data_IF_435156661689
#
_entry.id   IF_435156661689
#
_cell.length_a   1.000
_cell.length_b   1.000
_cell.length_c   1.000
_cell.angle_alpha   90.00
_cell.angle_beta   90.00
_cell.angle_gamma   90.00
#
_symmetry.space_group_name_H-M   'P 1'
#
loop_
_entity.id
_entity.type
_entity.pdbx_description
1 polymer ?
#
# COMPACT_ATOMS: atom_id res chain seq x y z
N UNK A 1 9.61 -8.85 34.97
CA UNK A 1 9.04 -9.11 33.91
C UNK A 1 10.00 -9.13 32.65
N UNK A 2 10.22 -10.28 32.09
CA UNK A 2 10.63 -10.22 30.67
C UNK A 2 9.99 -9.97 29.80
N UNK A 3 10.23 -8.69 28.64
CA UNK A 3 8.93 -8.14 28.06
C UNK A 3 9.50 -9.74 26.47
N UNK A 4 7.84 -9.93 26.23
CA UNK A 4 8.01 -10.91 25.55
C UNK A 4 8.27 -9.94 24.00
N UNK A 5 8.92 -10.49 23.26
CA UNK A 5 9.87 -10.17 21.85
C UNK A 5 9.59 -10.53 20.72
N UNK A 6 8.27 -9.72 20.64
CA UNK A 6 7.21 -10.02 19.49
C UNK A 6 8.03 -10.43 18.31
N UNK A 7 9.04 -9.52 17.81
CA UNK A 7 9.68 -9.67 16.62
C UNK A 7 10.21 -10.74 16.50
N UNK A 8 10.75 -11.69 17.76
CA UNK A 8 10.89 -13.45 17.43
C UNK A 8 10.20 -14.39 17.68
N UNK A 9 8.85 -14.18 16.96
CA UNK A 9 7.60 -14.86 17.14
C UNK A 9 8.06 -15.71 15.93
N UNK A 10 7.67 -16.87 15.65
CA UNK A 10 7.21 -17.77 14.44
C UNK A 10 7.51 -16.89 12.91
N UNK A 11 8.05 -16.78 11.49
CA UNK A 11 7.40 -16.42 11.25
C UNK A 11 6.33 -16.39 10.44
N UNK A 12 6.12 -17.53 10.18
CA UNK A 12 4.36 -18.22 9.70
C UNK A 12 3.48 -17.33 10.78
N UNK A 13 3.50 -17.32 11.80
CA UNK A 13 2.85 -16.45 13.11
C UNK A 13 2.78 -14.80 12.62
N UNK A 14 3.97 -14.59 12.60
CA UNK A 14 3.93 -12.87 12.12
C UNK A 14 3.35 -12.62 10.85
N UNK A 15 3.62 -13.61 9.64
CA UNK A 15 2.79 -13.23 8.32
C UNK A 15 1.00 -13.67 8.71
N UNK A 16 0.72 -14.25 9.35
CA UNK A 16 -0.56 -14.81 9.64
C UNK A 16 -1.13 -12.91 10.51
N UNK A 17 -0.16 -13.09 11.40
CA UNK A 17 -0.89 -11.46 12.01
C UNK A 17 -0.99 -10.24 10.86
N UNK A 18 0.36 -10.03 10.52
CA UNK A 18 0.15 -8.82 9.30
C UNK A 18 -0.50 -8.82 8.25
N UNK A 19 -0.93 -10.58 7.40
CA UNK A 19 -1.93 -10.65 6.14
C UNK A 19 -3.07 -9.58 6.95
N UNK A 20 -3.81 -9.22 8.44
CA UNK A 20 -4.55 -8.96 8.80
C UNK A 20 -5.18 -7.72 9.41
N UNK A 21 -3.64 -7.13 9.64
CA UNK A 21 -3.45 -5.33 9.64
C UNK A 21 -4.31 -4.83 8.34
N UNK A 22 -4.47 -5.01 7.22
CA UNK A 22 -4.74 -4.09 6.27
C UNK A 22 -3.76 -3.98 5.26
N UNK A 23 -3.39 -2.76 4.50
CA UNK A 23 -2.58 -2.45 3.28
C UNK A 23 -1.98 -1.60 3.77
N UNK A 24 -2.80 -0.72 4.56
CA UNK A 24 -2.25 0.84 5.03
C UNK A 24 -1.26 0.65 6.07
N UNK A 25 -1.58 -0.26 6.72
CA UNK A 25 -0.16 -0.36 7.94
C UNK A 25 0.95 -1.63 7.46
N UNK A 26 0.65 -2.34 6.14
CA UNK A 26 1.72 -3.28 5.48
C UNK A 26 2.56 -2.26 4.89
N UNK A 27 2.07 -0.95 4.29
CA UNK A 27 3.02 0.09 3.85
C UNK A 27 3.82 0.60 4.54
N UNK A 28 2.88 1.42 5.58
CA UNK A 28 3.52 2.38 6.27
C UNK A 28 3.87 2.20 8.01
N UNK A 29 3.28 1.22 8.19
CA UNK A 29 3.47 1.08 9.75
C UNK A 29 4.62 -0.27 10.00
N UNK A 30 4.17 -1.25 9.80
CA UNK A 30 4.64 -2.92 10.21
C UNK A 30 5.92 -2.78 9.54
N UNK A 31 6.49 -2.42 8.07
CA UNK A 31 7.50 -2.40 7.42
C UNK A 31 9.09 -1.96 8.44
N UNK A 32 8.16 -0.57 9.22
CA UNK A 32 8.92 0.42 9.91
C UNK A 32 9.43 0.18 11.30
N UNK A 33 8.53 -1.02 12.20
CA UNK A 33 8.90 -1.00 13.52
C UNK A 33 10.23 -1.82 13.39
N UNK A 34 10.37 -3.05 13.11
CA UNK A 34 12.05 -3.49 12.71
C UNK A 34 12.62 -4.40 11.89
N UNK A 35 13.33 -4.60 11.34
CA UNK A 35 14.07 -5.83 10.60
C UNK A 35 13.32 -6.74 10.34
N UNK A 36 12.89 -7.41 11.68
CA UNK A 36 12.31 -8.84 11.45
C UNK A 36 11.14 -9.06 10.73
N UNK A 37 10.33 -7.67 11.31
CA UNK A 37 8.66 -7.34 10.64
C UNK A 37 9.06 -7.02 9.40
N UNK A 38 9.69 -6.29 9.03
CA UNK A 38 9.96 -5.88 7.29
C UNK A 38 10.08 -6.90 6.99
N UNK A 39 11.06 -8.04 6.97
CA UNK A 39 11.11 -9.32 6.55
C UNK A 39 10.18 -9.34 6.49
N UNK A 40 8.95 -10.01 7.34
CA UNK A 40 7.97 -10.61 7.42
C UNK A 40 6.88 -10.22 6.55
N UNK A 41 7.01 -9.17 6.17
CA UNK A 41 5.88 -8.03 5.41
C UNK A 41 6.28 -8.20 3.76
N UNK A 42 7.47 -8.85 3.27
CA UNK A 42 8.02 -9.59 2.25
C UNK A 42 7.24 -11.15 1.54
N UNK A 43 6.78 -11.33 3.08
CA UNK A 43 6.19 -12.41 2.30
C UNK A 43 4.48 -12.40 1.43
N UNK A 44 4.48 -12.84 0.16
CA UNK A 44 3.15 -12.84 -0.38
C UNK A 44 1.89 -13.09 0.41
N UNK A 45 1.94 -13.99 1.49
CA UNK A 45 0.86 -14.28 2.33
C UNK A 45 0.07 -12.94 3.04
N UNK A 46 0.96 -11.89 3.36
CA UNK A 46 0.96 -10.81 4.05
C UNK A 46 -0.32 -9.84 2.81
N UNK A 47 -0.40 -10.12 1.63
CA UNK A 47 -0.73 -9.63 0.62
C UNK A 47 -2.24 -10.19 -0.38
N UNK A 48 -2.83 -11.10 0.39
CA UNK A 48 -3.80 -11.80 -0.39
C UNK A 48 -4.93 -10.68 -0.20
N UNK A 49 -5.06 -9.98 0.43
CA UNK A 49 -6.32 -8.95 0.53
C UNK A 49 -5.90 -7.48 0.07
N UNK A 50 -5.92 -6.95 -1.05
CA UNK A 50 -5.70 -5.74 -1.61
C UNK A 50 -6.58 -4.92 -1.48
N UNK A 51 -6.98 -3.96 -0.59
CA UNK A 51 -8.40 -3.15 -0.16
C UNK A 51 -7.57 -1.53 -0.99
N UNK A 52 -7.76 -1.17 -1.79
CA UNK A 52 -7.21 0.11 -2.11
C UNK A 52 -8.59 0.83 -1.73
N UNK A 53 -8.13 2.02 -0.72
CA UNK A 53 -9.00 2.76 0.11
C UNK A 53 -10.11 3.90 -1.29
N UNK A 54 -11.07 3.77 -1.00
CA UNK A 54 -11.90 5.61 -1.69
C UNK A 54 -11.19 6.41 -1.68
N UNK A 55 -10.96 7.06 -0.43
CA UNK A 55 -10.37 8.39 -0.88
C UNK A 55 -8.87 8.55 -1.34
N UNK A 56 -8.68 7.33 -2.31
CA UNK A 56 -7.18 6.92 -2.90
C UNK A 56 -7.99 7.42 -4.51
N UNK A 57 -8.52 9.01 -4.66
CA UNK A 57 -8.79 10.01 -6.09
C UNK A 57 -7.77 10.66 -6.44
N UNK A 58 -7.75 10.83 -7.64
CA UNK A 58 -7.03 11.50 -8.67
C UNK A 58 -7.09 13.25 -8.33
N UNK A 59 -7.01 13.42 -7.31
CA UNK A 59 -6.61 14.82 -6.59
C UNK A 59 -6.46 15.78 -7.67
N UNK A 60 -6.89 16.83 -8.14
CA UNK A 60 -6.16 17.85 -8.92
C UNK A 60 -4.98 18.37 -8.32
N UNK A 61 -4.16 19.02 -8.98
CA UNK A 61 -3.38 19.88 -7.52
C UNK A 61 -3.80 20.83 -7.00
N UNK A 62 -4.84 21.12 -7.13
CA UNK A 62 -5.63 21.93 -6.21
C UNK A 62 -6.29 21.35 -5.26
N UNK A 63 -7.06 20.24 -5.32
CA UNK A 63 -7.51 19.39 -4.71
C UNK A 63 -6.09 18.93 -3.58
N UNK A 64 -5.18 18.47 -3.62
CA UNK A 64 -3.90 18.27 -2.69
C UNK A 64 -3.83 19.29 -2.02
N UNK A 65 -3.97 20.65 -2.43
CA UNK A 65 -3.58 21.69 -1.64
C UNK A 65 -5.02 22.45 -0.59
N UNK A 66 -6.14 22.09 -1.21
CA UNK A 66 -6.95 22.60 -0.40
C UNK A 66 -7.74 21.44 0.44
N UNK A 67 -7.93 20.15 0.28
CA UNK A 67 -7.88 18.96 1.24
C UNK A 67 -7.34 19.14 2.62
N UNK A 68 -7.84 19.01 3.57
CA UNK A 68 -7.26 19.50 5.00
C UNK A 68 -6.64 18.38 5.61
N UNK A 69 -7.06 17.11 5.12
CA UNK A 69 -6.36 15.69 5.54
C UNK A 69 -6.56 15.06 4.40
N UNK A 70 -5.58 15.09 3.50
CA UNK A 70 -5.46 13.49 2.21
C UNK A 70 -4.86 12.49 3.29
N UNK A 71 -5.49 11.43 2.82
CA UNK A 71 -5.68 10.38 3.16
C UNK A 71 -4.19 9.41 3.73
N UNK A 72 -3.67 9.13 4.49
CA UNK A 72 -2.13 8.62 5.38
C UNK A 72 -1.34 8.30 3.74
N UNK A 73 -2.31 7.23 3.30
CA UNK A 73 -1.21 6.60 1.88
C UNK A 73 -1.00 8.07 1.06
N UNK A 74 -1.54 9.02 0.23
CA UNK A 74 -1.36 9.67 -0.04
C UNK A 74 -0.57 11.15 0.94
N UNK A 75 -0.79 11.25 1.40
CA UNK A 75 0.21 12.37 2.78
C UNK A 75 1.30 11.60 2.50
N UNK A 76 1.80 10.35 3.22
CA UNK A 76 3.57 9.69 2.91
C UNK A 76 4.13 9.10 2.12
N UNK A 77 3.01 9.02 0.64
CA UNK A 77 3.81 8.10 -0.19
C UNK A 77 3.70 9.31 -1.56
N UNK A 78 2.85 10.03 -1.74
CA UNK A 78 2.64 10.98 -2.67
C UNK A 78 3.68 12.35 -2.36
N UNK A 79 4.08 12.64 -1.01
CA UNK A 79 4.67 13.45 -1.13
C UNK A 79 6.42 13.37 -1.77
N UNK A 80 6.88 12.31 -1.50
CA UNK A 80 8.13 11.63 -1.83
C UNK A 80 7.80 11.92 -3.80
N UNK A 81 6.63 11.57 -4.48
CA UNK A 81 6.97 11.43 -5.45
C UNK A 81 6.68 12.50 -6.11
N UNK A 82 5.83 13.82 -5.51
CA UNK A 82 5.51 14.86 -6.15
C UNK A 82 7.16 15.90 -6.10
N UNK A 83 7.61 15.70 -4.98
CA UNK A 83 8.99 16.63 -5.12
C UNK A 83 10.50 15.89 -6.51
N UNK A 84 9.78 14.71 -6.80
CA UNK A 84 10.57 14.48 -7.95
C UNK A 84 9.86 13.97 -9.50
N UNK A 85 8.69 15.50 -9.58
CA UNK A 85 8.44 15.94 -10.45
C UNK A 85 7.80 14.37 -12.11
N UNK A 86 7.13 13.55 -10.93
CA UNK A 86 6.72 12.39 -11.85
C UNK A 86 5.12 12.18 -11.82
N UNK A 87 4.54 13.32 -12.41
CA UNK A 87 2.93 13.63 -12.56
C UNK A 87 2.58 13.45 -14.07
N UNK A 88 1.57 12.13 -14.08
CA UNK A 88 0.57 12.21 -15.43
C UNK A 88 0.04 13.68 -14.72
N UNK A 89 -0.15 14.39 -15.78
CA UNK A 89 -1.22 15.60 -16.18
C UNK A 89 -2.32 15.58 -15.62
N UNK A 90 -2.38 15.96 -14.09
CA UNK A 90 -3.59 16.76 -13.45
C UNK A 90 -3.55 15.81 -12.19
N UNK A 91 -3.00 15.26 -11.61
CA UNK A 91 -2.59 14.31 -10.29
C UNK A 91 -1.19 14.39 -9.80
N UNK A 92 -1.11 15.09 -8.45
CA UNK A 92 0.41 14.68 -7.93
C UNK A 92 0.27 13.08 -7.31
N UNK A 93 -0.51 12.23 -7.35
CA UNK A 93 0.12 11.07 -6.69
C UNK A 93 -0.24 9.90 -7.90
N UNK A 94 1.06 9.41 -7.92
CA UNK A 94 1.11 8.39 -9.28
C UNK A 94 0.07 7.05 -9.10
N UNK A 95 -1.34 6.88 -8.88
CA UNK A 95 -2.14 6.01 -8.19
C UNK A 95 -1.66 4.69 -9.34
N UNK A 96 -1.32 4.60 -10.66
CA UNK A 96 -1.12 3.45 -11.75
C UNK A 96 0.25 2.66 -10.81
N UNK A 97 1.20 3.51 -10.90
CA UNK A 97 2.74 3.33 -10.24
C UNK A 97 1.95 2.80 -8.63
N UNK A 98 1.67 3.19 -7.92
CA UNK A 98 1.35 2.41 -6.85
C UNK A 98 0.77 1.15 -6.79
N UNK A 99 -0.09 1.60 -7.64
CA UNK A 99 -1.50 0.11 -7.78
C UNK A 99 -0.21 -0.89 -7.86
N UNK A 100 0.63 -0.73 -8.91
CA UNK A 100 1.56 -1.97 -9.30
C UNK A 100 2.48 -2.13 -8.84
N UNK A 101 3.01 -1.39 -7.79
CA UNK A 101 3.84 -1.84 -6.81
C UNK A 101 3.44 -2.84 -5.58
N UNK A 102 1.99 -2.09 -5.55
CA UNK A 102 0.87 -2.90 -4.01
C UNK A 102 0.57 -4.09 -4.43
N UNK A 103 0.25 -4.40 -6.15
CA UNK A 103 -0.45 -5.75 -6.30
C UNK A 103 1.14 -6.52 -6.56
N UNK A 104 2.26 -6.21 -7.13
CA UNK A 104 3.50 -6.91 -7.21
C UNK A 104 4.19 -7.52 -5.85
N UNK A 105 3.68 -6.33 -4.80
CA UNK A 105 3.67 -7.47 -3.31
C UNK A 105 2.94 -8.83 -2.87
N UNK A 106 2.10 -8.41 -3.71
CA UNK A 106 1.51 -10.38 -3.42
C UNK A 106 1.88 -11.36 -4.57
N UNK A 107 2.78 -11.22 -5.35
CA UNK A 107 3.47 -12.51 -6.16
C UNK A 107 1.90 -13.31 -6.62
N UNK A 108 0.66 -12.35 -6.83
CA UNK A 108 -0.17 -13.37 -7.15
C UNK A 108 -0.83 -14.42 -6.15
N UNK A 109 -0.90 -14.16 -5.02
CA UNK A 109 -1.18 -14.88 -3.80
C UNK A 109 -2.61 -14.13 -3.73
N UNK A 110 -3.21 -12.70 -3.99
CA UNK A 110 -4.46 -12.09 -3.99
C UNK A 110 -5.99 -12.49 -3.99
N UNK A 111 -6.08 -13.03 -3.46
CA UNK A 111 -7.45 -13.36 -3.73
C UNK A 111 -8.87 -12.53 -2.98
N UNK A 112 -8.34 -11.35 -2.46
CA UNK A 112 -9.30 -10.32 -2.83
C UNK A 112 -8.79 -9.28 -3.25
N UNK A 113 -9.55 -8.61 -4.53
CA UNK A 113 -8.88 -7.07 -4.95
C UNK A 113 -10.18 -6.28 -5.09
N UNK A 114 -10.20 -5.54 -3.94
CA UNK A 114 -11.33 -4.16 -4.42
C UNK A 114 -10.46 -2.72 -4.90
N UNK A 115 -11.33 -2.27 -5.50
CA UNK A 115 -10.63 -1.32 -6.23
C UNK A 115 -11.54 -0.20 -6.40
N UNK A 116 -10.99 0.98 -6.27
CA UNK A 116 -11.80 2.63 -5.87
C UNK A 116 -11.82 2.92 -6.99
N UNK A 117 -13.12 4.27 -7.37
CA UNK A 117 -13.23 4.20 -8.50
C UNK A 117 -12.74 5.24 -9.43
N UNK A 118 -11.16 4.98 -8.80
CA UNK A 118 -9.68 5.52 -9.74
C UNK A 118 -8.97 4.99 -10.48
N UNK A 119 -9.29 3.53 -9.80
CA UNK A 119 -8.47 2.75 -10.79
C UNK A 119 -8.53 2.90 -12.56
N UNK A 120 -7.44 3.64 -13.18
CA UNK A 120 -7.11 3.54 -14.76
C UNK A 120 -7.10 2.12 -15.70
N UNK A 121 -8.09 1.83 -16.29
CA UNK A 121 -8.13 0.76 -17.45
C UNK A 121 -7.07 0.19 -17.69
N UNK A 122 -5.70 0.88 -17.81
CA UNK A 122 -4.58 -0.15 -17.54
C UNK A 122 -4.22 -0.74 -16.72
N UNK A 123 -4.26 -0.09 -15.28
CA UNK A 123 -4.19 -0.53 -13.82
C UNK A 123 -4.86 -1.43 -13.72
N UNK A 124 -6.46 -1.71 -14.09
CA UNK A 124 -7.23 -3.11 -14.25
C UNK A 124 -6.75 -4.16 -15.30
N UNK A 125 -6.29 -3.43 -16.50
CA UNK A 125 -5.93 -4.61 -17.05
C UNK A 125 -4.23 -5.31 -16.93
N UNK A 126 -3.99 -4.53 -15.70
CA UNK A 126 -2.46 -5.08 -15.23
C UNK A 126 -3.20 -6.23 -13.76
N UNK A 127 -3.67 -5.72 -13.03
CA UNK A 127 -4.32 -6.35 -12.11
C UNK A 127 -4.73 -7.57 -12.76
N UNK A 128 -5.53 -7.99 -13.68
CA UNK A 128 -6.07 -9.05 -14.16
C UNK A 128 -5.39 -9.97 -14.94
N UNK A 129 -4.11 -9.39 -15.57
CA UNK A 129 -3.64 -10.06 -16.24
C UNK A 129 -1.80 -10.59 -14.89
N UNK A 130 -1.73 -10.62 -13.50
CA UNK A 130 -1.21 -11.10 -12.32
C UNK A 130 -2.03 -12.59 -11.88
#
# INVERSE_FOLDING_TARGET
MERRKWEELNLDCLVNVFGRVGMQSLLLDVPLVCKPWYKATLDPKCWEHLIFPEDIKPCSAWDYICTPYPGRIISEYGHRHYIKGLTEVGCPFPITAFMKFVINRSRRCATELSLSFCCSGKALKYAANE
#
